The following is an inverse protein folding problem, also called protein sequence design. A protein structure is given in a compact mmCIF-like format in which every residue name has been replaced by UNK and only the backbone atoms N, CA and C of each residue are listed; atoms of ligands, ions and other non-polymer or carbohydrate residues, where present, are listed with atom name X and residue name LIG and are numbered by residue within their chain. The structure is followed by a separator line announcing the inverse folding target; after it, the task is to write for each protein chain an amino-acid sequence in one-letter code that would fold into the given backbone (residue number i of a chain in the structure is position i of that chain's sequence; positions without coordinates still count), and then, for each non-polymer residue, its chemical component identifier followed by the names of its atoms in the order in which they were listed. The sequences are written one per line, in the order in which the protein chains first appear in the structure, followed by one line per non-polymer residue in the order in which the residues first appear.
data_IF_577068454171
#
_entry.id   IF_577068454171
#
_cell.length_a   1.000
_cell.length_b   1.000
_cell.length_c   1.000
_cell.angle_alpha   90.00
_cell.angle_beta   90.00
_cell.angle_gamma   90.00
#
_symmetry.space_group_name_H-M   'P 1'
#
loop_
_entity.id
_entity.type
_entity.pdbx_description
1 polymer ?
#
# COMPACT_ATOMS: atom_id res chain seq x y z
N UNK A 1 46.67 -9.93 -1.67
CA UNK A 1 45.26 -9.53 -0.85
C UNK A 1 45.82 -8.82 0.24
N UNK A 2 45.35 -7.57 -0.24
CA UNK A 2 45.75 -6.31 0.59
C UNK A 2 44.99 -6.10 1.81
N UNK A 3 44.94 -5.96 2.93
CA UNK A 3 43.90 -4.92 4.13
C UNK A 3 42.61 -4.76 4.21
N UNK A 4 42.88 -4.02 2.73
CA UNK A 4 41.51 -3.40 1.90
C UNK A 4 40.06 -3.83 1.81
N UNK A 5 40.62 -5.12 0.86
CA UNK A 5 40.20 -6.56 0.17
C UNK A 5 39.28 -7.52 1.28
N UNK A 6 40.22 -7.48 2.38
CA UNK A 6 39.59 -8.27 3.58
C UNK A 6 38.49 -7.05 4.04
N UNK A 7 38.37 -5.93 4.27
CA UNK A 7 37.08 -5.19 5.07
C UNK A 7 35.91 -5.16 4.19
N UNK A 8 36.43 -4.89 2.47
CA UNK A 8 35.04 -4.56 1.88
C UNK A 8 34.30 -6.17 1.63
N UNK A 9 35.16 -7.37 1.90
CA UNK A 9 34.35 -8.42 1.80
C UNK A 9 33.62 -8.91 3.79
N UNK A 10 33.88 -8.41 4.57
CA UNK A 10 33.81 -8.49 5.52
C UNK A 10 32.48 -7.25 5.65
N UNK A 11 32.09 -5.84 5.05
CA UNK A 11 31.74 -5.47 4.95
C UNK A 11 30.22 -5.45 3.99
N UNK A 12 30.71 -6.69 2.79
CA UNK A 12 29.34 -7.04 1.80
C UNK A 12 28.79 -8.54 2.85
N UNK A 13 29.23 -9.33 3.54
CA UNK A 13 29.09 -10.53 4.05
C UNK A 13 28.17 -10.04 5.52
N UNK A 14 28.45 -8.62 6.02
CA UNK A 14 27.58 -7.81 7.12
C UNK A 14 26.05 -6.84 6.81
N UNK A 15 26.50 -7.14 5.16
CA UNK A 15 25.28 -6.32 4.28
C UNK A 15 24.22 -7.27 3.98
N UNK A 16 25.19 -7.94 3.61
CA UNK A 16 24.51 -9.50 3.20
C UNK A 16 23.71 -10.40 4.27
N UNK A 17 23.92 -10.07 5.51
CA UNK A 17 23.38 -10.70 6.95
C UNK A 17 22.26 -9.58 7.38
N UNK A 18 22.06 -8.62 7.41
CA UNK A 18 21.48 -7.62 8.00
C UNK A 18 20.18 -7.56 6.86
N UNK A 19 20.27 -8.28 5.36
CA UNK A 19 18.89 -8.48 4.86
C UNK A 19 18.07 -9.52 4.64
N UNK A 20 18.29 -10.64 5.87
CA UNK A 20 17.25 -11.74 5.95
C UNK A 20 16.77 -11.82 7.24
N UNK A 21 16.59 -11.03 8.37
CA UNK A 21 15.58 -11.11 9.14
C UNK A 21 14.68 -10.02 9.61
N UNK A 22 14.13 -9.55 8.87
CA UNK A 22 12.74 -9.17 9.61
C UNK A 22 11.54 -10.36 9.64
N UNK A 23 11.38 -10.72 10.56
CA UNK A 23 10.54 -11.49 11.12
C UNK A 23 9.19 -10.26 11.68
N UNK A 24 8.70 -10.27 10.78
CA UNK A 24 7.63 -9.60 10.19
C UNK A 24 5.91 -10.45 10.98
N UNK A 25 5.73 -10.67 12.35
CA UNK A 25 4.83 -11.23 12.90
C UNK A 25 3.67 -10.17 13.05
N UNK A 26 3.50 -9.61 11.89
CA UNK A 26 2.35 -8.74 11.59
C UNK A 26 1.43 -9.69 11.02
N UNK A 27 -0.06 -10.25 11.79
CA UNK A 27 -1.11 -10.75 11.65
C UNK A 27 -1.43 -10.69 10.41
N UNK A 28 -1.29 -11.50 9.88
CA UNK A 28 -1.54 -11.26 8.09
C UNK A 28 -3.00 -10.77 7.46
N UNK A 29 -2.72 -10.17 6.83
CA UNK A 29 -3.55 -9.85 5.89
C UNK A 29 -3.84 -10.75 5.17
N UNK A 30 -4.37 -11.64 5.48
CA UNK A 30 -3.69 -13.00 4.81
C UNK A 30 -5.04 -12.96 3.46
N UNK A 31 -5.97 -12.68 3.16
CA UNK A 31 -6.70 -12.66 1.96
C UNK A 31 -7.73 -11.19 1.91
N UNK A 32 -7.55 -11.02 0.89
CA UNK A 32 -8.51 -9.50 0.49
C UNK A 32 -10.23 -10.12 0.46
N UNK A 33 -9.98 -10.83 0.09
CA UNK A 33 -11.81 -11.83 -0.07
C UNK A 33 -12.23 -11.45 0.91
N UNK A 34 -11.56 -11.97 2.12
CA UNK A 34 -12.05 -12.34 4.25
C UNK A 34 -12.17 -10.49 4.59
N UNK A 35 -10.77 -9.98 4.03
CA UNK A 35 -11.63 -8.41 4.23
C UNK A 35 -12.09 -7.34 3.72
N UNK A 36 -12.47 -7.86 2.66
CA UNK A 36 -13.88 -6.97 1.62
C UNK A 36 -14.94 -7.65 1.99
N UNK A 37 -15.13 -8.89 2.67
CA UNK A 37 -16.52 -8.84 3.48
C UNK A 37 -16.53 -8.29 5.03
N UNK A 38 -15.12 -8.14 5.70
CA UNK A 38 -15.25 -8.02 6.99
C UNK A 38 -15.59 -6.27 7.21
N UNK A 39 -15.03 -5.43 5.78
CA UNK A 39 -15.28 -3.86 5.77
C UNK A 39 -16.56 -3.51 5.50
N UNK A 40 -17.24 -4.70 4.82
CA UNK A 40 -18.66 -4.60 4.41
C UNK A 40 -19.38 -4.86 5.24
N UNK A 41 -19.20 -6.02 5.76
CA UNK A 41 -20.23 -6.56 7.63
C UNK A 41 -20.32 -5.06 8.45
N UNK A 42 -18.84 -4.71 8.52
CA UNK A 42 -18.50 -3.23 9.36
C UNK A 42 -19.08 -2.43 9.10
N UNK A 43 -18.65 -1.77 7.61
CA UNK A 43 -19.73 -1.13 7.04
C UNK A 43 -21.67 -0.60 7.37
N UNK A 44 -21.66 -1.83 6.95
CA UNK A 44 -23.52 -1.86 6.70
C UNK A 44 -23.70 -1.63 8.49
N UNK A 45 -22.87 -2.09 9.32
CA UNK A 45 -23.35 -1.78 10.86
C UNK A 45 -23.25 -0.21 11.12
N UNK A 46 -22.20 0.01 10.64
CA UNK A 46 -21.93 1.06 10.79
C UNK A 46 -23.16 2.79 10.26
N UNK A 47 -22.89 2.86 9.16
CA UNK A 47 -23.39 3.53 8.01
C UNK A 47 -24.75 3.17 7.18
N UNK A 48 -25.07 1.92 7.62
CA UNK A 48 -26.12 1.14 7.09
C UNK A 48 -26.33 0.83 5.47
N UNK A 49 -27.39 0.97 5.12
CA UNK A 49 -26.89 0.28 3.40
C UNK A 49 -27.29 2.09 2.72
N UNK A 50 -25.86 2.22 2.67
CA UNK A 50 -25.66 3.61 2.06
C UNK A 50 -25.08 3.35 0.22
N UNK A 51 -25.57 4.24 -0.61
CA UNK A 51 -25.56 4.47 -2.04
C UNK A 51 -23.92 3.66 -2.32
N UNK A 52 -23.87 2.85 -3.57
CA UNK A 52 -21.89 2.61 -3.37
C UNK A 52 -21.26 3.65 -4.20
N UNK A 53 -21.66 4.97 -4.70
CA UNK A 53 -20.81 6.16 -4.78
C UNK A 53 -20.41 6.41 -3.35
N UNK A 54 -20.82 6.57 -2.45
CA UNK A 54 -20.13 7.18 -0.99
C UNK A 54 -18.96 6.81 -0.80
N UNK A 55 -18.31 5.40 -0.70
CA UNK A 55 -17.30 4.85 -0.61
C UNK A 55 -16.06 5.43 -1.65
N UNK A 56 -16.54 5.54 -3.13
CA UNK A 56 -15.86 5.81 -4.08
C UNK A 56 -15.36 7.58 -3.77
N UNK A 57 -16.54 8.14 -3.04
CA UNK A 57 -16.18 9.55 -2.51
C UNK A 57 -15.45 9.25 -1.55
N UNK A 58 -15.43 8.63 -0.43
CA UNK A 58 -14.65 8.25 0.72
C UNK A 58 -12.64 8.01 0.37
N UNK A 59 -12.49 7.23 -1.07
CA UNK A 59 -11.38 6.88 -1.21
C UNK A 59 -10.91 7.87 -1.65
N UNK A 60 -11.63 8.83 -2.61
CA UNK A 60 -10.94 9.94 -3.64
C UNK A 60 -10.22 10.95 -2.47
N UNK A 61 -11.20 11.37 -0.88
CA UNK A 61 -10.81 11.65 0.04
C UNK A 61 -9.29 10.94 0.58
N UNK A 62 -9.40 10.05 0.98
CA UNK A 62 -7.95 9.30 1.03
C UNK A 62 -6.72 9.26 0.60
N UNK A 63 -6.94 9.47 -0.84
CA UNK A 63 -6.44 9.63 -2.32
C UNK A 63 -5.51 11.01 -1.95
N UNK A 64 -6.78 12.26 -1.38
CA UNK A 64 -6.22 13.46 -1.19
C UNK A 64 -5.47 13.31 -0.42
N UNK A 65 -5.26 12.38 0.93
CA UNK A 65 -4.65 12.76 1.77
C UNK A 65 -3.38 12.33 1.55
N UNK A 66 -3.37 11.06 0.76
CA UNK A 66 -1.91 10.90 0.05
C UNK A 66 -1.40 11.70 -0.60
N UNK A 67 -1.70 12.39 -1.36
CA UNK A 67 -1.17 13.75 -2.15
C UNK A 67 -0.64 14.77 -1.62
N UNK A 68 -1.19 14.85 -0.49
CA UNK A 68 -1.27 16.11 0.57
C UNK A 68 0.14 15.88 1.03
N UNK A 69 0.29 14.69 1.42
CA UNK A 69 1.62 14.11 2.51
C UNK A 69 2.96 14.02 1.66
N UNK A 70 2.52 13.69 0.09
CA UNK A 70 3.63 13.58 -0.57
C UNK A 70 3.74 15.13 -1.38
N UNK A 71 3.26 15.96 -1.42
CA UNK A 71 3.41 17.25 -1.65
C UNK A 71 4.09 17.69 -0.69
N UNK A 72 3.94 17.77 0.20
CA UNK A 72 4.28 18.46 1.61
C UNK A 72 5.99 17.90 1.94
N UNK A 73 5.94 16.36 1.59
CA UNK A 73 7.77 16.11 1.89
C UNK A 73 8.23 16.86 0.37
N UNK A 74 7.62 16.90 -0.65
CA UNK A 74 8.81 17.32 -2.03
C UNK A 74 8.94 18.70 -1.79
N UNK A 75 7.90 19.64 -0.94
CA UNK A 75 8.23 21.16 -0.72
C UNK A 75 9.01 21.16 0.15
N UNK A 76 9.64 20.20 1.02
CA UNK A 76 10.18 20.44 2.37
C UNK A 76 9.72 21.49 3.24
N UNK A 77 8.43 21.13 3.38
CA UNK A 77 7.41 21.84 3.99
C UNK A 77 7.30 20.70 5.41
N UNK A 78 7.47 21.44 6.59
CA UNK A 78 7.02 20.42 7.89
C UNK A 78 8.30 19.43 8.02
N UNK A 79 8.95 19.48 8.37
CA UNK A 79 10.57 18.86 8.70
C UNK A 79 10.25 18.68 10.69
N UNK A 80 9.72 19.80 11.07
CA UNK A 80 9.83 19.94 12.60
C UNK A 80 8.72 18.39 13.32
N UNK A 81 9.61 18.00 14.22
CA UNK A 81 9.34 17.04 15.27
C UNK A 81 7.19 17.05 15.49
N UNK A 82 6.71 18.53 15.46
CA UNK A 82 4.95 18.64 15.81
C UNK A 82 3.83 18.26 14.73
N UNK A 83 4.64 17.63 13.29
CA UNK A 83 4.19 17.85 12.57
C UNK A 83 4.35 16.01 12.01
N UNK A 84 4.79 15.38 12.58
CA UNK A 84 5.54 14.23 11.87
C UNK A 84 4.34 13.24 11.86
N UNK A 85 3.42 13.12 12.30
CA UNK A 85 2.16 11.88 12.65
C UNK A 85 1.17 11.39 11.15
N UNK A 86 1.23 12.01 10.19
CA UNK A 86 0.87 12.20 9.16
C UNK A 86 1.43 10.25 8.45
N UNK A 87 1.15 9.65 8.78
CA UNK A 87 1.68 7.95 8.54
C UNK A 87 1.08 7.93 7.06
N UNK A 88 2.33 7.77 5.77
CA UNK A 88 1.49 7.53 4.90
C UNK A 88 1.24 5.90 4.63
N UNK A 89 1.71 5.21 5.21
CA UNK A 89 1.50 3.45 4.95
C UNK A 89 -0.20 3.43 5.53
N UNK A 90 -0.68 4.11 6.81
CA UNK A 90 -2.15 4.20 7.30
C UNK A 90 -2.88 4.87 6.14
N UNK A 91 -2.55 5.99 5.69
CA UNK A 91 -3.46 6.99 4.65
C UNK A 91 -3.12 6.04 3.29
N UNK A 92 -2.62 5.24 2.53
CA UNK A 92 -2.75 4.45 1.56
C UNK A 92 -3.89 3.02 1.56
N UNK A 93 -3.64 2.87 3.36
CA UNK A 93 -4.60 1.75 3.45
C UNK A 93 -6.13 1.97 3.50
N UNK A 94 -6.21 3.35 4.35
CA UNK A 94 -7.63 4.20 4.18
C UNK A 94 -8.19 4.35 2.66
N UNK A 95 -7.45 4.16 1.54
CA UNK A 95 -8.20 4.19 0.35
C UNK A 95 -8.21 2.89 -0.22
N UNK A 96 -7.41 1.84 0.12
CA UNK A 96 -7.84 0.48 0.19
C UNK A 96 -9.13 0.03 0.57
N UNK A 97 -9.00 0.29 1.87
CA UNK A 97 -10.57 0.15 3.03
C UNK A 97 -11.82 0.70 2.40
N UNK A 98 -11.55 1.75 1.67
CA UNK A 98 -13.05 2.51 0.96
C UNK A 98 -13.17 1.98 -0.44
N UNK A 99 -12.17 1.51 -1.05
CA UNK A 99 -12.17 0.60 -2.45
C UNK A 99 -12.50 -0.95 -1.61
N UNK A 100 -12.51 -1.46 -1.25
CA UNK A 100 -13.06 -2.92 -0.37
C UNK A 100 -14.45 -2.58 -0.10
N UNK A 101 -14.95 -1.60 0.35
CA UNK A 101 -16.41 -0.88 1.08
C UNK A 101 -17.53 -1.04 -0.64
N UNK A 102 -17.01 -0.13 -1.64
CA UNK A 102 -16.72 0.29 -2.97
C UNK A 102 -16.89 -1.04 -3.76
N UNK A 103 -16.22 -2.31 -3.59
CA UNK A 103 -16.66 -3.16 -4.69
C UNK A 103 -17.20 -4.28 -4.17
N UNK A 104 -17.44 -4.52 -2.33
CA UNK A 104 -18.27 -5.30 -1.82
C UNK A 104 -19.79 -4.82 -2.41
N UNK A 105 -20.27 -3.46 -2.15
CA UNK A 105 -21.28 -2.77 -2.80
C UNK A 105 -21.37 -3.22 -4.00
N UNK A 106 -20.94 -3.08 -4.97
CA UNK A 106 -20.89 -3.28 -6.46
C UNK A 106 -21.04 -4.48 -7.13
N UNK A 107 -20.60 -5.56 -5.58
CA UNK A 107 -20.48 -7.72 -6.58
C UNK A 107 -19.92 -7.46 -7.07
N UNK A 108 -18.38 -6.67 -6.87
CA UNK A 108 -17.30 -6.44 -7.65
C UNK A 108 -16.13 -7.76 -6.69
N UNK A 109 -15.52 -8.79 -7.16
CA UNK A 109 -14.20 -9.30 -6.55
C UNK A 109 -12.70 -8.37 -6.53
N UNK A 110 -12.59 -7.71 -5.75
CA UNK A 110 -11.63 -7.12 -5.62
C UNK A 110 -10.47 -8.32 -5.91
N UNK A 111 -10.02 -8.64 -5.06
CA UNK A 111 -9.00 -9.82 -5.35
C UNK A 111 -9.01 -10.63 -6.52
N UNK A 112 -10.04 -10.79 -7.35
CA UNK A 112 -9.82 -11.72 -8.71
C UNK A 112 -9.69 -9.93 -9.79
N UNK A 113 -10.02 -8.72 -9.50
CA UNK A 113 -9.52 -7.55 -10.22
C UNK A 113 -7.84 -7.60 -10.35
N UNK A 114 -7.63 -7.38 -8.64
CA UNK A 114 -5.90 -7.32 -8.62
C UNK A 114 -5.36 -8.32 -9.40
N UNK A 115 -5.82 -9.74 -9.51
CA UNK A 115 -5.19 -10.85 -9.98
C UNK A 115 -4.85 -10.65 -11.51
N UNK A 116 -5.60 -10.33 -12.45
CA UNK A 116 -5.95 -9.95 -13.57
C UNK A 116 -5.01 -8.62 -13.70
N UNK A 117 -5.43 -8.17 -13.14
CA UNK A 117 -4.56 -6.47 -13.33
C UNK A 117 -3.38 -7.18 -13.32
N UNK A 118 -2.84 -7.36 -12.42
CA UNK A 118 -1.38 -8.03 -12.00
C UNK A 118 -0.82 -8.79 -13.62
N UNK A 119 -1.51 -9.84 -13.84
CA UNK A 119 -1.25 -11.33 -14.86
C UNK A 119 -1.11 -9.93 -15.94
N UNK A 120 -2.23 -8.99 -16.35
CA UNK A 120 -2.08 -8.01 -17.01
C UNK A 120 -1.15 -7.16 -17.53
N UNK A 121 -0.32 -6.47 -16.37
CA UNK A 121 0.46 -5.98 -15.96
C UNK A 121 1.43 -6.62 -16.24
N UNK A 122 2.02 -7.59 -15.83
CA UNK A 122 3.62 -8.33 -15.75
C UNK A 122 3.51 -8.97 -16.95
N UNK A 123 2.67 -9.12 -17.91
CA UNK A 123 2.42 -9.77 -19.06
C UNK A 123 2.67 -8.66 -19.93
N UNK A 124 2.82 -7.19 -19.88
CA UNK A 124 2.69 -6.46 -20.74
C UNK A 124 4.88 -6.65 -20.55
N UNK A 125 5.29 -6.56 -21.97
CA UNK A 125 6.38 -6.56 -22.42
C UNK A 125 6.98 -5.13 -22.94
N UNK A 126 7.36 -4.47 -21.25
CA UNK A 126 8.28 -3.44 -21.79
C UNK A 126 9.13 -3.57 -22.70
N UNK A 127 9.28 -4.05 -24.02
CA UNK A 127 10.06 -3.80 -25.12
C UNK A 127 10.73 -2.01 -24.75
N UNK A 128 11.67 -2.07 -24.51
CA UNK A 128 12.04 -0.41 -24.32
C UNK A 128 12.37 0.26 -25.53
N UNK A 129 11.31 0.49 -26.21
CA UNK A 129 11.39 1.68 -27.29
C UNK A 129 12.35 2.55 -26.67
N UNK A 130 13.49 2.28 -27.07
CA UNK A 130 14.64 3.74 -27.69
C UNK A 130 13.89 4.69 -28.39
N UNK A 131 13.28 5.72 -27.72
CA UNK A 131 13.02 7.07 -28.50
C UNK A 131 13.83 7.99 -28.24
#
# INVERSE_FOLDING_TARGET
MTNEEHKLDREREQYSFETNHIKTDVEHFEDIAETQEAIYEWSLEQFGDQDPENPLIGAQEELGEVSRIVLKEKQSIRQDEEFAEEDLEVEVADVVIYLLDFCARNDVSLSEGLHEARTKVLDRDFDGGSD
#
